data_IF_230931033935
#
_entry.id   IF_230931033935
#
_cell.length_a   1.000
_cell.length_b   1.000
_cell.length_c   1.000
_cell.angle_alpha   90.00
_cell.angle_beta   90.00
_cell.angle_gamma   90.00
#
_symmetry.space_group_name_H-M   'P 1'
#
loop_
_entity.id
_entity.type
_entity.pdbx_description
1 polymer ?
#
# COMPACT_ATOMS: atom_id res chain seq x y z
N UNK A 1 51.83 2.01 -7.46
CA UNK A 1 50.73 2.81 -6.65
C UNK A 1 49.62 1.91 -7.00
N UNK A 2 49.41 1.32 -6.05
CA UNK A 2 47.66 0.60 -5.46
C UNK A 2 46.55 1.75 -5.36
N UNK A 3 45.46 1.00 -6.50
CA UNK A 3 44.41 1.92 -6.52
C UNK A 3 43.50 0.99 -5.75
N UNK A 4 43.17 1.11 -4.48
CA UNK A 4 42.33 -0.07 -3.53
C UNK A 4 40.77 0.55 -3.97
N UNK A 5 40.28 -0.29 -5.06
CA UNK A 5 38.70 0.13 -5.13
C UNK A 5 37.93 -0.76 -3.97
N UNK A 6 37.24 0.10 -2.51
CA UNK A 6 36.49 0.06 -1.88
C UNK A 6 35.51 -0.48 -2.32
N UNK A 7 34.58 -1.87 -2.50
CA UNK A 7 33.61 -2.08 -2.46
C UNK A 7 32.96 -2.07 -1.48
N UNK A 8 31.67 -1.11 -1.57
CA UNK A 8 30.57 -0.83 -0.30
C UNK A 8 30.11 -1.92 -0.59
N UNK A 9 29.96 -3.31 0.34
CA UNK A 9 28.99 -3.70 1.14
C UNK A 9 27.58 -3.59 1.70
N UNK A 10 26.96 -3.84 1.21
CA UNK A 10 25.27 -3.29 1.48
C UNK A 10 25.67 -4.62 2.56
N UNK A 11 25.36 -3.87 3.82
CA UNK A 11 25.05 -4.41 5.23
C UNK A 11 24.21 -5.42 5.20
N UNK A 12 24.01 -6.78 5.12
CA UNK A 12 23.25 -7.51 5.34
C UNK A 12 22.00 -7.23 7.00
N UNK A 13 21.48 -6.93 7.07
CA UNK A 13 20.81 -6.77 8.26
C UNK A 13 20.78 -8.44 9.43
N UNK A 14 21.12 -7.95 10.48
CA UNK A 14 21.24 -9.32 11.30
C UNK A 14 19.57 -9.60 11.48
N UNK A 15 19.14 -11.21 11.25
CA UNK A 15 18.18 -11.84 11.40
C UNK A 15 16.94 -11.71 12.02
N UNK A 16 16.04 -11.55 11.23
CA UNK A 16 14.55 -11.50 12.14
C UNK A 16 13.86 -10.42 12.60
N UNK A 17 14.57 -8.97 13.09
CA UNK A 17 14.23 -8.19 13.51
C UNK A 17 13.46 -7.41 12.31
N UNK A 18 11.91 -6.83 12.88
CA UNK A 18 11.04 -5.98 12.06
C UNK A 18 11.95 -4.28 11.98
N UNK A 19 12.23 -3.68 10.81
CA UNK A 19 12.74 -2.28 11.13
C UNK A 19 12.29 -1.12 11.96
N UNK A 20 12.90 -0.78 12.86
CA UNK A 20 12.07 0.22 13.67
C UNK A 20 11.54 1.56 13.48
N UNK A 21 10.76 2.49 13.88
CA UNK A 21 10.40 3.47 13.49
C UNK A 21 9.26 3.42 12.60
N UNK A 22 8.30 5.07 12.35
CA UNK A 22 7.39 5.09 11.46
C UNK A 22 7.91 4.83 9.75
N UNK A 23 6.90 4.39 9.00
CA UNK A 23 7.21 4.81 7.91
C UNK A 23 6.28 5.73 7.37
N UNK A 24 5.08 6.05 7.61
CA UNK A 24 4.55 7.14 7.78
C UNK A 24 4.06 7.83 8.44
N UNK A 25 4.46 9.36 8.55
CA UNK A 25 4.29 9.82 9.64
C UNK A 25 3.26 11.20 9.26
N UNK A 26 1.48 11.36 9.83
CA UNK A 26 0.62 12.19 9.04
C UNK A 26 0.33 12.70 10.45
N UNK A 27 0.53 14.47 10.21
CA UNK A 27 0.58 15.41 11.43
C UNK A 27 -0.99 16.65 10.99
N UNK A 28 -1.65 16.76 11.37
CA UNK A 28 -2.76 17.79 11.44
C UNK A 28 -3.48 17.68 10.18
N UNK A 29 -3.39 16.68 9.26
CA UNK A 29 -3.69 17.01 8.03
C UNK A 29 -5.19 17.16 7.59
N UNK A 30 -5.37 18.34 6.93
CA UNK A 30 -6.61 19.24 6.27
C UNK A 30 -6.40 18.57 5.12
N UNK A 31 -7.69 18.44 4.71
CA UNK A 31 -7.68 18.20 3.01
C UNK A 31 -9.18 18.45 2.91
N UNK A 32 -9.21 19.48 1.74
CA UNK A 32 -10.63 19.90 0.90
C UNK A 32 -10.73 19.48 -0.16
N UNK A 33 -12.03 19.11 -0.70
CA UNK A 33 -12.41 18.34 -2.34
C UNK A 33 -13.52 19.14 -2.72
N UNK A 34 -13.32 20.41 -3.48
CA UNK A 34 -14.56 21.72 -3.35
C UNK A 34 -14.52 22.39 -2.28
N UNK A 35 -15.77 22.20 -2.12
CA UNK A 35 -16.32 23.25 -1.17
C UNK A 35 -16.21 21.73 0.65
N UNK A 36 -15.92 20.76 0.52
CA UNK A 36 -16.11 19.75 1.49
C UNK A 36 -15.21 19.26 2.08
N UNK A 37 -14.55 19.61 3.35
CA UNK A 37 -13.85 19.16 4.19
C UNK A 37 -13.49 17.92 4.23
N UNK A 38 -13.05 16.79 3.57
CA UNK A 38 -12.50 15.34 3.35
C UNK A 38 -11.72 14.71 4.62
N UNK A 39 -10.92 15.70 5.04
CA UNK A 39 -10.37 15.71 6.18
C UNK A 39 -10.09 16.39 7.12
N UNK A 40 -10.71 17.07 8.12
CA UNK A 40 -11.07 17.77 9.29
C UNK A 40 -9.13 18.32 9.82
N UNK A 41 -8.97 16.68 10.14
CA UNK A 41 -7.60 16.93 11.22
C UNK A 41 -7.27 16.00 11.54
N UNK A 42 -6.81 15.06 10.64
CA UNK A 42 -6.21 13.71 10.64
C UNK A 42 -5.06 13.41 11.29
N UNK A 43 -4.63 12.79 11.95
CA UNK A 43 -2.90 12.54 12.35
C UNK A 43 -3.08 10.93 13.09
N UNK A 44 -1.72 10.26 12.24
CA UNK A 44 -2.01 9.06 12.28
C UNK A 44 -0.21 8.57 11.73
N UNK A 45 0.24 7.30 12.81
CA UNK A 45 1.85 7.30 12.58
C UNK A 45 1.98 5.75 12.12
N UNK A 46 2.21 5.44 10.78
CA UNK A 46 2.39 3.84 10.29
C UNK A 46 3.40 3.51 10.27
N UNK A 47 3.58 2.45 11.34
CA UNK A 47 5.07 1.36 11.36
C UNK A 47 5.34 0.99 10.57
N UNK A 48 7.10 0.37 10.42
CA UNK A 48 7.72 -0.24 9.44
C UNK A 48 7.61 -1.43 9.36
N UNK A 49 7.79 -2.15 8.40
CA UNK A 49 7.34 -3.65 8.38
C UNK A 49 6.53 -4.18 8.39
N UNK A 50 5.05 -3.89 8.22
CA UNK A 50 4.02 -3.87 8.75
C UNK A 50 3.15 -4.36 8.11
N UNK A 51 1.73 -5.24 7.96
CA UNK A 51 0.75 -5.01 7.45
C UNK A 51 -0.16 -4.41 7.89
N UNK A 52 -0.68 -3.14 7.46
CA UNK A 52 -1.58 -1.55 8.22
C UNK A 52 -2.94 -2.35 7.28
N UNK A 53 -4.65 -2.42 7.81
CA UNK A 53 -6.00 -2.55 7.32
C UNK A 53 -6.05 -0.99 7.35
N UNK A 54 -6.36 0.07 6.25
CA UNK A 54 -7.11 0.92 6.22
C UNK A 54 -8.62 0.76 6.20
N UNK A 55 -9.35 0.87 7.31
CA UNK A 55 -11.01 -0.17 7.42
C UNK A 55 -11.93 1.26 7.52
N UNK A 56 -12.96 0.91 6.73
CA UNK A 56 -13.99 1.85 6.89
C UNK A 56 -15.00 2.06 5.51
N UNK A 57 -15.96 2.86 5.80
CA UNK A 57 -17.24 2.93 4.60
C UNK A 57 -16.93 3.73 3.28
N UNK A 58 -17.40 3.29 2.11
CA UNK A 58 -17.38 4.52 0.93
C UNK A 58 -17.22 6.05 1.23
N UNK A 59 -16.25 6.74 0.88
CA UNK A 59 -16.26 8.11 0.97
C UNK A 59 -16.20 8.58 2.54
N UNK A 60 -15.66 7.59 3.31
CA UNK A 60 -14.78 7.68 4.66
C UNK A 60 -13.18 8.55 4.57
N UNK A 61 -13.10 9.02 3.48
CA UNK A 61 -12.13 9.55 3.80
C UNK A 61 -10.33 8.70 3.26
N UNK A 62 -10.40 7.66 2.93
CA UNK A 62 -9.62 6.60 2.36
C UNK A 62 -8.55 6.86 1.42
N UNK A 63 -8.82 6.98 0.17
CA UNK A 63 -9.04 7.28 -0.97
C UNK A 63 -7.94 8.97 -0.95
N UNK A 64 -8.34 9.56 -0.17
CA UNK A 64 -7.78 11.21 0.08
C UNK A 64 -6.66 10.74 0.81
N UNK A 65 -6.57 10.20 1.67
CA UNK A 65 -5.59 10.04 3.20
C UNK A 65 -4.40 9.16 2.17
N UNK A 66 -5.15 8.33 1.53
CA UNK A 66 -3.61 7.62 0.87
C UNK A 66 -2.93 8.50 -0.26
N UNK A 67 -3.77 9.06 -1.26
CA UNK A 67 -3.36 10.16 -2.04
C UNK A 67 -3.04 11.22 -1.49
N UNK A 68 -2.57 11.74 -0.50
CA UNK A 68 -2.00 12.96 0.43
C UNK A 68 -0.86 11.73 1.23
N UNK A 69 -0.61 10.85 1.02
CA UNK A 69 0.46 9.98 1.86
C UNK A 69 1.67 9.62 0.39
N UNK A 70 1.00 9.74 -1.02
CA UNK A 70 1.90 9.42 -2.00
C UNK A 70 1.93 10.55 -2.23
N UNK A 71 1.36 11.79 -2.15
CA UNK A 71 1.94 13.40 -2.33
C UNK A 71 1.29 13.78 -3.80
N UNK A 72 -0.13 13.26 -4.09
CA UNK A 72 -0.36 13.52 -5.21
C UNK A 72 -1.94 13.72 -5.10
N UNK A 73 -2.33 14.66 -3.68
CA UNK A 73 -3.24 15.23 -3.19
C UNK A 73 -2.93 16.84 -2.61
N UNK A 74 -3.08 17.67 -2.84
CA UNK A 74 -3.62 19.39 -2.56
C UNK A 74 -3.85 19.04 -1.08
N UNK A 75 -2.64 19.30 -0.53
CA UNK A 75 -2.94 19.48 1.60
C UNK A 75 -3.38 21.01 1.73
N UNK A 76 -4.44 20.99 2.41
CA UNK A 76 -4.77 22.50 3.26
C UNK A 76 -4.35 22.67 4.19
N UNK A 77 -3.47 22.12 5.04
CA UNK A 77 -2.60 22.28 5.92
C UNK A 77 -2.20 20.62 6.64
N UNK A 78 -1.42 20.77 7.86
CA UNK A 78 -0.78 20.02 8.33
C UNK A 78 0.71 19.17 7.61
N UNK A 79 1.39 17.96 8.08
CA UNK A 79 2.22 17.52 7.31
C UNK A 79 2.31 16.22 6.95
N UNK A 80 2.59 15.71 5.70
CA UNK A 80 2.92 14.07 5.61
C UNK A 80 4.12 13.74 5.50
N UNK A 81 4.99 12.69 6.01
CA UNK A 81 6.26 12.62 5.60
C UNK A 81 6.10 10.86 5.84
N UNK A 82 7.01 10.62 4.74
CA UNK A 82 7.17 8.98 4.16
C UNK A 82 8.47 8.50 4.31
N UNK A 83 8.90 7.49 5.06
CA UNK A 83 10.50 7.53 5.37
C UNK A 83 11.13 8.66 5.58
N UNK A 84 10.86 9.60 6.34
CA UNK A 84 11.63 10.61 6.71
C UNK A 84 11.70 11.78 5.57
N UNK A 85 11.42 11.84 4.78
CA UNK A 85 11.25 12.76 3.82
C UNK A 85 9.59 13.29 3.42
N UNK A 86 9.48 14.04 3.33
CA UNK A 86 8.03 15.00 2.83
C UNK A 86 7.48 14.17 1.48
N UNK A 87 6.18 13.99 1.89
CA UNK A 87 5.29 13.68 0.83
C UNK A 87 5.51 13.77 -0.65
N UNK A 88 5.55 13.00 -1.54
CA UNK A 88 5.73 13.60 -2.85
C UNK A 88 6.81 13.85 -3.19
N UNK A 89 8.11 13.95 -2.38
CA UNK A 89 9.43 14.30 -2.56
C UNK A 89 9.71 13.54 -3.39
N UNK A 90 10.88 13.72 -4.46
CA UNK A 90 11.57 13.13 -5.49
C UNK A 90 12.20 11.71 -5.52
N UNK A 91 12.77 11.97 -4.09
CA UNK A 91 13.87 10.69 -3.16
C UNK A 91 12.69 9.60 -3.15
N UNK A 92 11.00 9.88 -3.07
CA UNK A 92 10.31 8.99 -2.77
C UNK A 92 9.56 8.30 -3.74
N UNK A 93 9.88 8.79 -5.41
CA UNK A 93 9.20 8.10 -6.21
C UNK A 93 9.24 6.25 -6.47
N UNK A 94 10.81 5.90 -6.35
CA UNK A 94 11.67 5.16 -6.26
C UNK A 94 11.06 3.76 -5.10
N UNK A 95 10.82 4.69 -3.63
CA UNK A 95 10.52 3.87 -2.45
C UNK A 95 8.94 3.91 -2.20
N UNK A 96 8.27 4.55 -2.96
CA UNK A 96 6.92 4.19 -2.28
C UNK A 96 6.18 3.93 -3.94
N UNK A 97 5.42 2.92 -3.35
CA UNK A 97 4.15 1.89 -4.42
C UNK A 97 3.10 2.66 -4.38
N UNK A 98 2.32 2.64 -5.20
CA UNK A 98 0.88 3.91 -5.27
C UNK A 98 0.11 2.86 -5.88
N UNK A 99 -1.10 1.94 -5.81
CA UNK A 99 -1.93 0.82 -6.42
C UNK A 99 -2.89 1.65 -6.30
N UNK A 100 -3.99 2.32 -7.46
CA UNK A 100 -4.58 2.72 -7.40
C UNK A 100 -5.95 1.69 -7.28
N UNK A 101 -7.67 2.52 -7.31
CA UNK A 101 -8.35 1.44 -7.32
C UNK A 101 -8.88 1.01 -9.15
N UNK A 102 -8.67 2.13 -9.58
CA UNK A 102 -8.71 1.87 -11.20
C UNK A 102 -7.16 1.20 -11.42
N UNK A 103 -7.34 0.28 -12.55
CA UNK A 103 -5.92 0.01 -12.97
C UNK A 103 -5.29 1.15 -13.87
N UNK A 104 -3.98 1.45 -13.49
CA UNK A 104 -3.30 2.19 -14.74
C UNK A 104 -2.15 1.18 -15.80
N UNK A 105 -3.23 0.83 -15.81
CA UNK A 105 -2.61 -0.20 -17.57
C UNK A 105 -2.76 0.33 -19.09
N UNK A 106 -2.09 0.30 -19.58
CA UNK A 106 -2.11 0.79 -21.20
C UNK A 106 -2.97 -0.59 -21.64
N UNK A 107 -4.02 -0.64 -22.09
CA UNK A 107 -5.10 -1.73 -22.23
C UNK A 107 -4.28 -2.41 -24.00
N UNK A 108 -4.00 -1.58 -24.39
CA UNK A 108 -3.05 -1.96 -25.82
C UNK A 108 -1.68 -2.50 -25.89
N UNK A 109 -1.28 -2.31 -24.36
CA UNK A 109 0.23 -2.80 -24.54
C UNK A 109 -0.07 -4.78 -23.26
N UNK A 110 1.13 -5.47 -23.74
CA UNK A 110 1.13 -6.46 -22.53
C UNK A 110 1.37 -6.58 -21.31
N UNK A 111 1.37 -7.90 -20.36
CA UNK A 111 1.96 -7.31 -19.14
C UNK A 111 2.98 -6.93 -18.76
N UNK A 112 4.18 -7.44 -19.67
CA UNK A 112 5.41 -7.13 -19.39
C UNK A 112 5.70 -5.49 -20.37
N UNK A 113 5.16 -5.32 -21.40
CA UNK A 113 5.59 -4.17 -21.54
C UNK A 113 4.26 -2.96 -20.97
N UNK A 114 4.04 -2.91 -20.43
CA UNK A 114 3.40 -2.27 -18.83
C UNK A 114 4.57 -1.88 -18.03
N UNK A 115 5.12 -3.49 -17.52
CA UNK A 115 5.85 -3.64 -16.60
C UNK A 115 7.27 -2.80 -16.59
N UNK A 116 7.80 -2.80 -17.97
CA UNK A 116 9.00 -2.53 -18.57
C UNK A 116 8.85 -0.70 -19.09
N UNK A 117 7.46 -0.54 -19.16
CA UNK A 117 7.13 0.96 -18.95
C UNK A 117 7.53 1.63 -17.45
N UNK A 118 7.15 1.14 -16.78
CA UNK A 118 7.23 1.51 -15.30
C UNK A 118 8.85 1.17 -15.30
N UNK A 119 9.52 -0.06 -14.90
CA UNK A 119 10.48 -0.38 -14.73
C UNK A 119 11.39 1.02 -14.83
N UNK A 120 11.28 1.28 -16.52
CA UNK A 120 12.38 2.53 -17.72
C UNK A 120 11.71 3.56 -16.01
N UNK A 121 10.65 3.89 -16.07
CA UNK A 121 10.33 5.38 -15.39
C UNK A 121 11.26 5.46 -14.09
N UNK A 122 10.95 4.19 -13.32
CA UNK A 122 12.01 3.78 -12.42
C UNK A 122 13.04 3.72 -12.54
N UNK A 123 13.61 3.41 -13.83
CA UNK A 123 15.52 3.11 -13.43
C UNK A 123 14.98 2.13 -12.78
N UNK A 124 13.95 0.86 -13.45
CA UNK A 124 14.66 -0.49 -12.78
C UNK A 124 15.28 -1.86 -14.18
N UNK A 125 15.38 -2.72 -13.65
CA UNK A 125 15.82 -3.60 -14.93
C UNK A 125 15.03 -4.22 -15.25
N UNK A 126 15.87 -5.35 -16.51
CA UNK A 126 14.95 -6.13 -16.87
C UNK A 126 14.56 -7.49 -15.48
N UNK A 127 15.78 -7.70 -14.77
CA UNK A 127 15.34 -8.91 -13.95
C UNK A 127 14.39 -8.05 -12.66
N UNK A 128 14.31 -6.91 -12.64
CA UNK A 128 12.86 -6.55 -11.68
C UNK A 128 11.77 -6.38 -12.31
N UNK A 129 11.65 -6.52 -13.70
CA UNK A 129 10.69 -6.87 -14.56
C UNK A 129 10.05 -8.23 -14.67
N UNK A 130 10.67 -9.73 -14.83
CA UNK A 130 10.29 -10.51 -14.63
C UNK A 130 10.15 -10.94 -13.18
N UNK A 131 10.98 -10.35 -12.17
CA UNK A 131 10.57 -10.84 -10.69
C UNK A 131 9.45 -10.18 -10.50
N UNK A 132 9.03 -8.73 -11.04
CA UNK A 132 7.21 -8.61 -10.29
C UNK A 132 6.04 -9.23 -10.79
N UNK A 133 6.12 -9.64 -12.30
CA UNK A 133 5.23 -10.36 -12.59
C UNK A 133 5.19 -11.78 -11.91
N UNK A 134 6.38 -12.48 -11.19
CA UNK A 134 6.70 -13.44 -11.01
C UNK A 134 5.98 -13.52 -9.74
N UNK A 135 6.30 -12.34 -9.28
CA UNK A 135 5.48 -11.99 -7.80
C UNK A 135 3.73 -12.15 -7.89
N UNK A 136 3.20 -11.93 -8.94
CA UNK A 136 1.74 -11.76 -8.54
C UNK A 136 1.32 -12.79 -9.38
N UNK A 137 1.89 -13.62 -9.98
CA UNK A 137 1.61 -14.87 -10.76
C UNK A 137 1.04 -14.87 -12.17
N UNK A 138 1.92 -13.90 -12.65
CA UNK A 138 1.44 -13.90 -14.47
C UNK A 138 2.24 -14.26 -15.02
N UNK A 139 3.33 -15.11 -14.68
CA UNK A 139 4.78 -15.86 -15.54
C UNK A 139 4.14 -16.19 -16.92
N UNK A 140 2.93 -17.26 -17.17
CA UNK A 140 2.01 -17.31 -18.20
C UNK A 140 1.49 -16.58 -18.90
N UNK A 141 1.29 -15.71 -18.54
CA UNK A 141 0.62 -14.32 -19.11
C UNK A 141 0.94 -12.92 -19.73
N UNK A 142 2.44 -13.13 -19.30
CA UNK A 142 3.73 -11.93 -19.16
C UNK A 142 3.35 -11.47 -20.63
N UNK A 143 2.97 -12.20 -21.78
CA UNK A 143 2.82 -11.58 -23.09
C UNK A 143 1.66 -11.67 -23.40
N UNK A 144 0.27 -11.65 -22.82
CA UNK A 144 -0.58 -11.23 -23.21
C UNK A 144 -1.62 -9.80 -22.90
N UNK A 145 -2.05 -9.45 -24.34
CA UNK A 145 -2.69 -7.98 -24.06
C UNK A 145 -3.57 -7.66 -22.95
N UNK A 146 -3.50 -6.40 -22.05
CA UNK A 146 -4.18 -6.44 -20.82
C UNK A 146 -5.56 -6.27 -21.36
N UNK A 147 -5.95 -6.00 -22.28
CA UNK A 147 -7.46 -6.35 -22.80
C UNK A 147 -8.21 -7.60 -22.60
N UNK A 148 -6.89 -8.49 -23.16
CA UNK A 148 -7.45 -9.59 -22.88
C UNK A 148 -7.74 -10.71 -21.53
N UNK A 149 -6.97 -9.50 -20.35
CA UNK A 149 -6.98 -10.13 -19.25
C UNK A 149 -8.25 -10.14 -18.38
N UNK A 150 -9.00 -10.90 -17.65
CA UNK A 150 -9.67 -10.84 -16.73
C UNK A 150 -9.54 -9.97 -15.86
N UNK A 151 -10.64 -9.64 -15.08
CA UNK A 151 -10.64 -8.38 -13.93
C UNK A 151 -9.53 -8.60 -12.85
N UNK A 152 -9.29 -9.82 -12.32
CA UNK A 152 -8.60 -10.20 -11.35
C UNK A 152 -6.88 -10.29 -11.89
N UNK A 153 -6.72 -10.36 -13.06
CA UNK A 153 -5.40 -10.80 -13.86
C UNK A 153 -4.99 -9.38 -13.96
N UNK A 154 -6.14 -8.83 -14.60
CA UNK A 154 -5.62 -6.67 -14.85
C UNK A 154 -5.36 -6.17 -13.41
N UNK A 155 -6.09 -6.78 -12.64
CA UNK A 155 -5.72 -5.89 -10.79
C UNK A 155 -3.82 -6.95 -10.24
N UNK A 156 -3.65 -7.74 -10.69
CA UNK A 156 -2.19 -7.93 -10.40
C UNK A 156 -1.21 -7.80 -11.06
N UNK A 157 -1.85 -7.18 -12.79
CA UNK A 157 -0.81 -6.77 -13.40
C UNK A 157 -0.58 -5.55 -13.26
N UNK A 158 -1.64 -4.48 -13.03
CA UNK A 158 -1.41 -3.33 -11.63
C UNK A 158 -0.65 -3.37 -10.78
N UNK A 159 -1.03 -4.45 -9.85
CA UNK A 159 0.55 -4.41 -8.56
C UNK A 159 1.70 -4.90 -8.83
N UNK A 160 2.05 -5.67 -10.60
CA UNK A 160 3.68 -6.12 -10.81
C UNK A 160 3.84 -4.67 -11.22
N UNK A 161 3.02 -3.38 -11.76
CA UNK A 161 4.03 -2.51 -12.00
C UNK A 161 3.72 -1.35 -10.92
N UNK A 162 3.09 -1.58 -9.98
CA UNK A 162 3.66 -1.28 -8.30
C UNK A 162 4.63 -1.57 -7.71
N UNK A 163 5.15 -3.28 -8.21
CA UNK A 163 6.46 -3.49 -7.31
C UNK A 163 7.31 -3.57 -7.76
N UNK A 164 7.75 -3.41 -9.25
CA UNK A 164 8.46 -3.40 -10.11
C UNK A 164 9.99 -2.35 -9.41
N UNK A 165 9.52 -1.48 -8.82
CA UNK A 165 10.95 -0.68 -8.54
C UNK A 165 11.45 -0.97 -7.45
N UNK A 166 11.03 -2.17 -6.71
CA UNK A 166 11.37 -2.54 -5.62
C UNK A 166 11.05 -1.56 -3.91
N UNK A 167 9.59 -1.25 -4.40
CA UNK A 167 9.53 0.02 -3.02
C UNK A 167 9.19 -0.34 -1.25
N UNK A 168 9.59 0.36 -0.70
CA UNK A 168 10.03 -0.01 0.83
C UNK A 168 8.21 0.45 1.51
N UNK A 169 7.68 1.52 0.83
CA UNK A 169 6.20 1.47 1.08
C UNK A 169 5.47 1.02 0.33
N UNK A 170 4.21 0.43 0.61
CA UNK A 170 3.72 -0.09 -0.39
C UNK A 170 2.00 0.87 0.06
N UNK A 171 1.27 1.64 -0.84
CA UNK A 171 0.10 2.01 -0.37
C UNK A 171 -1.07 1.41 -1.36
N UNK A 172 -1.73 0.46 -1.35
CA UNK A 172 -2.74 -0.10 -1.94
C UNK A 172 -4.38 0.14 -1.76
N UNK A 173 -4.96 0.93 -2.95
CA UNK A 173 -6.13 1.30 -2.52
C UNK A 173 -7.29 0.39 -3.08
N UNK A 174 -8.05 -0.43 -2.06
CA UNK A 174 -9.11 -1.27 -2.63
C UNK A 174 -8.31 -2.79 -3.41
N UNK A 175 -6.86 -2.96 -3.31
CA UNK A 175 -6.69 -4.30 -3.93
C UNK A 175 -7.39 -5.57 -4.01
N UNK A 176 -8.32 -5.63 -3.50
CA UNK A 176 -9.08 -7.65 -3.41
C UNK A 176 -10.15 -6.95 -4.04
N UNK A 177 -11.00 -5.68 -4.24
CA UNK A 177 -12.22 -5.90 -5.09
C UNK A 177 -12.59 -6.38 -5.62
N UNK A 178 -13.63 -7.00 -5.85
CA UNK A 178 -13.80 -8.01 -7.63
C UNK A 178 -12.85 -9.45 -7.51
N UNK A 179 -12.22 -9.61 -6.94
CA UNK A 179 -11.42 -10.69 -6.69
C UNK A 179 -12.14 -11.95 -6.48
N UNK A 180 -12.27 -13.03 -7.01
CA UNK A 180 -12.78 -14.39 -6.06
C UNK A 180 -11.88 -14.75 -5.28
N UNK A 181 -12.13 -15.86 -4.02
CA UNK A 181 -11.68 -16.06 -2.69
C UNK A 181 -10.13 -16.25 -3.05
N UNK A 182 -10.30 -17.14 -4.04
CA UNK A 182 -8.62 -17.95 -4.17
C UNK A 182 -7.50 -16.43 -4.41
N UNK A 183 -7.60 -15.90 -5.34
CA UNK A 183 -6.39 -14.81 -5.68
C UNK A 183 -6.57 -13.72 -4.45
N UNK A 184 -7.79 -13.39 -3.45
CA UNK A 184 -7.85 -12.76 -2.54
C UNK A 184 -6.90 -13.36 -1.90
N UNK A 185 -7.04 -14.59 -1.12
CA UNK A 185 -5.88 -15.24 -0.47
C UNK A 185 -4.96 -14.97 -0.97
N UNK A 186 -4.29 -15.20 -2.31
CA UNK A 186 -2.86 -15.39 -2.73
C UNK A 186 -2.61 -13.86 -2.76
N UNK A 187 -3.40 -12.89 -2.91
CA UNK A 187 -2.87 -11.56 -2.61
C UNK A 187 -2.56 -11.37 -1.45
N UNK A 188 -3.23 -11.43 -0.26
CA UNK A 188 -2.78 -11.58 0.99
C UNK A 188 -2.03 -12.26 1.30
N UNK A 189 -1.85 -13.33 0.92
CA UNK A 189 -0.56 -14.05 1.39
C UNK A 189 1.46 -13.29 0.29
N UNK A 190 0.63 -12.73 -0.32
CA UNK A 190 1.64 -11.61 -0.98
C UNK A 190 1.45 -10.94 -0.08
N UNK A 191 1.01 -9.56 0.53
CA UNK A 191 1.34 -8.54 1.08
C UNK A 191 2.11 -8.97 2.68
N UNK A 192 1.51 -10.36 2.96
CA UNK A 192 2.28 -10.69 3.90
C UNK A 192 4.15 -11.36 3.83
N UNK A 193 4.27 -11.67 3.05
CA UNK A 193 5.95 -11.96 2.25
C UNK A 193 6.29 -10.78 2.32
N UNK A 194 5.82 -9.94 1.46
CA UNK A 194 6.32 -8.15 1.47
C UNK A 194 6.91 -7.59 2.79
N UNK A 195 5.79 -7.69 3.94
CA UNK A 195 5.88 -7.76 5.34
C UNK A 195 7.57 -7.83 5.91
N UNK A 196 6.74 -9.37 5.88
CA UNK A 196 8.27 -10.05 6.48
C UNK A 196 9.90 -9.85 5.82
N UNK A 197 9.43 -9.27 4.38
CA UNK A 197 10.76 -8.68 3.75
C UNK A 197 11.07 -7.53 4.54
N UNK A 198 10.55 -6.69 5.09
CA UNK A 198 10.48 -5.54 5.71
C UNK A 198 10.11 -4.49 5.48
N UNK A 199 8.84 -4.86 4.09
CA UNK A 199 8.35 -3.42 3.39
C UNK A 199 6.54 -3.49 4.77
N UNK A 200 6.94 -2.00 4.06
CA UNK A 200 5.19 -1.56 4.76
C UNK A 200 3.90 -1.68 3.96
N UNK A 201 3.14 -2.12 4.63
CA UNK A 201 2.59 -2.30 3.39
C UNK A 201 0.86 -1.91 3.96
N UNK A 202 0.30 -0.33 3.58
CA UNK A 202 -1.00 0.17 3.79
C UNK A 202 -2.20 -0.35 2.59
N UNK A 203 -2.93 -0.75 3.18
CA UNK A 203 -4.09 -1.30 2.36
C UNK A 203 -5.55 -1.26 2.72
N UNK A 204 -6.17 -0.55 1.89
CA UNK A 204 -7.45 0.07 1.83
C UNK A 204 -8.37 -0.51 1.51
N UNK A 205 -9.76 -1.18 2.85
CA UNK A 205 -10.74 -2.03 2.16
C UNK A 205 -11.86 -1.21 2.73
N UNK A 206 -13.15 -2.24 2.24
CA UNK A 206 -14.35 -1.90 3.03
C UNK A 206 -14.81 -3.32 3.64
N UNK A 207 -14.08 -4.36 3.32
CA UNK A 207 -14.26 -5.09 3.71
C UNK A 207 -14.58 -5.90 5.09
N UNK A 208 -14.55 -5.68 6.50
CA UNK A 208 -14.25 -5.86 7.60
C UNK A 208 -13.48 -6.83 7.88
N UNK A 209 -14.04 -8.44 7.69
CA UNK A 209 -12.96 -9.53 7.31
C UNK A 209 -11.80 -9.66 7.00
N UNK A 210 -11.08 -8.73 6.57
CA UNK A 210 -9.67 -8.50 6.05
C UNK A 210 -8.90 -7.85 7.16
N UNK A 211 -9.59 -7.62 7.94
CA UNK A 211 -8.99 -7.03 9.38
C UNK A 211 -8.16 -8.07 9.94
N UNK A 212 -8.68 -9.07 9.81
CA UNK A 212 -8.08 -10.67 10.47
C UNK A 212 -6.63 -10.79 9.51
N UNK A 213 -6.40 -10.35 8.73
CA UNK A 213 -5.07 -10.14 7.77
C UNK A 213 -4.20 -9.50 8.01
N UNK A 214 -4.54 -8.18 8.72
CA UNK A 214 -3.53 -6.88 9.11
C UNK A 214 -3.03 -7.06 10.81
N UNK A 215 -1.41 -6.59 10.63
CA UNK A 215 -1.01 -6.49 11.71
C UNK A 215 -1.83 -5.33 12.30
N UNK A 216 -2.14 -4.16 12.23
CA UNK A 216 -2.89 -3.19 12.98
C UNK A 216 -4.16 -2.58 12.09
N UNK A 217 -4.93 -2.15 12.65
CA UNK A 217 -6.33 -1.44 11.93
C UNK A 217 -5.89 0.39 12.41
N UNK A 218 -6.18 0.91 10.99
CA UNK A 218 -6.69 2.37 10.79
C UNK A 218 -8.39 2.45 10.70
N UNK A 219 -8.91 2.66 12.14
CA UNK A 219 -10.62 2.87 11.21
C UNK A 219 -10.95 3.53 10.94
N UNK A 220 -11.43 4.62 10.19
CA UNK A 220 -11.67 5.90 9.68
C UNK A 220 -12.83 5.64 9.54
N UNK A 221 -13.71 6.87 9.94
CA UNK A 221 -15.36 7.59 9.15
C UNK A 221 -14.65 9.47 8.88
N UNK A 222 -15.66 9.66 8.49
CA UNK A 222 -15.84 10.96 8.08
C UNK A 222 -14.50 11.75 7.83
N UNK A 223 -13.40 11.30 8.05
CA UNK A 223 -12.25 11.80 7.96
C UNK A 223 -11.24 11.99 8.88
N UNK A 224 -11.91 10.83 9.97
CA UNK A 224 -10.94 10.69 11.27
C UNK A 224 -10.75 9.71 11.58
N UNK A 225 -9.58 9.17 12.42
CA UNK A 225 -9.36 7.70 13.02
C UNK A 225 -10.07 7.51 14.21
N UNK A 226 -11.36 6.76 13.81
CA UNK A 226 -12.08 6.07 15.03
C UNK A 226 -11.52 5.26 16.23
N UNK A 227 -10.23 4.51 15.24
CA UNK A 227 -9.18 3.64 16.07
C UNK A 227 -7.57 3.10 15.50
N UNK A 228 -6.34 3.13 16.10
CA UNK A 228 -5.08 2.86 15.42
C UNK A 228 -5.05 1.58 17.11
N UNK A 229 -5.11 0.23 16.34
CA UNK A 229 -5.00 -1.15 17.19
C UNK A 229 -4.89 -2.05 16.32
N UNK A 230 -4.83 -2.88 17.04
CA UNK A 230 -4.50 -4.10 16.83
C UNK A 230 -6.24 -4.86 16.63
N UNK A 231 -6.43 -6.13 15.84
CA UNK A 231 -7.60 -6.44 15.37
C UNK A 231 -7.51 -7.14 17.24
N UNK A 232 -7.29 -8.04 18.06
CA UNK A 232 -6.99 -8.59 19.64
C UNK A 232 -7.61 -7.27 20.32
N UNK A 233 -6.65 -6.00 20.27
CA UNK A 233 -6.83 -4.84 21.08
C UNK A 233 -8.24 -4.22 20.78
N UNK A 234 -8.50 -4.23 19.50
CA UNK A 234 -10.07 -3.54 19.05
C UNK A 234 -10.97 -4.17 19.69
N UNK A 235 -11.18 -5.54 19.48
CA UNK A 235 -12.00 -6.40 20.15
C UNK A 235 -12.27 -6.27 21.60
N UNK A 236 -11.04 -6.26 22.14
CA UNK A 236 -10.97 -6.08 23.84
C UNK A 236 -11.79 -5.14 24.12
N UNK A 237 -11.55 -3.86 23.50
CA UNK A 237 -12.14 -2.86 23.77
C UNK A 237 -13.63 -2.28 23.65
N UNK A 238 -13.52 -2.98 22.79
CA UNK A 238 -15.18 -2.62 22.51
C UNK A 238 -16.05 -3.41 23.08
N UNK A 239 -15.85 -5.09 23.27
CA UNK A 239 -16.62 -6.33 23.77
C UNK A 239 -17.38 -6.94 22.14
N UNK A 240 -16.54 -6.65 21.54
CA UNK A 240 -17.52 -7.00 20.15
C UNK A 240 -16.76 -8.29 19.79
N UNK A 241 -17.63 -9.53 18.66
CA UNK A 241 -16.63 -10.70 18.55
C UNK A 241 -16.08 -10.59 17.01
N UNK A 242 -16.22 -9.54 16.76
CA UNK A 242 -15.69 -9.22 15.13
C UNK A 242 -15.36 -7.26 14.78
N UNK A 243 -14.22 -7.55 13.84
CA UNK A 243 -14.40 -6.16 13.17
C UNK A 243 -15.35 -5.61 12.78
N UNK A 244 -16.34 -6.04 12.63
CA UNK A 244 -17.62 -5.13 12.09
C UNK A 244 -18.70 -4.67 13.09
N UNK A 245 -18.42 -5.64 13.96
CA UNK A 245 -19.39 -5.56 15.04
C UNK A 245 -18.75 -4.33 15.96
N UNK A 246 -17.18 -4.49 16.26
CA UNK A 246 -16.20 -3.41 16.56
C UNK A 246 -16.31 -1.96 15.86
N UNK A 247 -16.52 -2.35 14.71
CA UNK A 247 -16.82 -0.78 14.29
C UNK A 247 -18.18 -0.37 14.22
N UNK A 248 -18.96 -0.97 14.33
CA UNK A 248 -20.37 -0.91 14.94
C UNK A 248 -20.45 0.17 16.51
N UNK A 249 -19.65 -0.62 17.45
CA UNK A 249 -19.44 0.07 18.53
C UNK A 249 -19.15 1.38 18.45
N UNK A 250 -17.98 1.71 17.74
CA UNK A 250 -17.47 3.04 17.69
C UNK A 250 -18.42 4.30 17.40
N UNK A 251 -19.45 3.71 16.86
CA UNK A 251 -20.17 5.10 15.98
C UNK A 251 -21.74 5.15 16.44
N UNK A 252 -22.11 4.08 17.41
CA UNK A 252 -23.22 4.62 18.00
C UNK A 252 -22.67 5.07 19.13
#
# INVERSE_FOLDING_TARGET
MNKDHGRHAAGATPDGAKPTGDAIVVDHLKVKRGTRLVLPDLSVRVPKGQVIGLLGPSGGGKSTLMRSIVGVQVVGGGTVTVLGEPAGSAGLRRRVGYLTQSPSLYSDLTVRENVAYFARVLGASAADVDRAIADVDLTDHADALVVNLSGGQQTRANLACTLVGNPEVLVLDEPTVGLDPVLRRDLWALFRRLSDEGRTVLVSSHVMDEATRCDRLLLIRAGEILSDSSLPELLASTGAEDAEGAFLALID
#
